data_IF_577359762278
#
_entry.id   IF_577359762278
#
_cell.length_a   1.000
_cell.length_b   1.000
_cell.length_c   1.000
_cell.angle_alpha   90.00
_cell.angle_beta   90.00
_cell.angle_gamma   90.00
#
_symmetry.space_group_name_H-M   'P 1'
#
loop_
_entity.id
_entity.type
_entity.pdbx_description
1 polymer ?
#
# COMPACT_ATOMS: atom_id res chain seq x y z
N UNK A 1 14.48 -3.86 -5.36
CA UNK A 1 15.54 -2.75 -4.75
C UNK A 1 16.25 -2.93 -6.01
N UNK A 2 17.06 -3.30 -6.25
CA UNK A 2 18.44 -3.85 -7.79
C UNK A 2 17.34 -3.72 -8.62
N UNK A 3 16.29 -3.63 -9.28
CA UNK A 3 15.33 -4.13 -10.35
C UNK A 3 15.32 -2.51 -10.92
N UNK A 4 15.20 -1.50 -10.17
CA UNK A 4 13.89 0.01 -10.04
C UNK A 4 12.87 -0.10 -10.62
N UNK A 5 12.46 -1.43 -10.63
CA UNK A 5 10.99 -1.58 -11.24
C UNK A 5 9.89 -0.50 -10.09
N UNK A 6 9.72 -0.30 -8.70
CA UNK A 6 9.39 0.12 -7.73
C UNK A 6 9.27 2.18 -8.11
N UNK A 7 11.09 2.23 -8.69
CA UNK A 7 11.12 3.50 -8.99
C UNK A 7 10.37 4.18 -10.12
N UNK A 8 10.45 3.29 -11.36
CA UNK A 8 9.89 3.64 -12.46
C UNK A 8 8.06 3.22 -12.54
N UNK A 9 7.94 2.72 -11.55
CA UNK A 9 6.15 2.51 -11.75
C UNK A 9 5.77 3.81 -10.68
N UNK A 10 6.65 4.16 -9.90
CA UNK A 10 6.54 5.67 -9.07
C UNK A 10 6.58 7.16 -10.33
N UNK A 11 7.48 6.49 -10.67
CA UNK A 11 7.63 7.76 -11.68
C UNK A 11 6.65 7.89 -13.10
N UNK A 12 5.88 6.11 -13.14
CA UNK A 12 4.95 6.62 -14.20
C UNK A 12 3.78 7.22 -13.58
N UNK A 13 3.43 6.77 -12.48
CA UNK A 13 2.01 7.20 -11.32
C UNK A 13 1.99 8.70 -11.39
N UNK A 14 3.13 9.08 -11.16
CA UNK A 14 3.52 10.51 -10.51
C UNK A 14 3.01 11.25 -12.43
N UNK A 15 3.86 10.70 -13.22
CA UNK A 15 3.15 11.45 -14.63
C UNK A 15 2.43 11.45 -15.49
N UNK A 16 1.54 10.28 -14.56
CA UNK A 16 0.25 10.31 -15.05
C UNK A 16 -0.90 11.16 -14.13
N UNK A 17 -0.91 11.04 -12.70
CA UNK A 17 -1.53 11.20 -11.90
C UNK A 17 -1.85 13.02 -11.60
N UNK A 18 -2.92 13.36 -11.49
CA UNK A 18 -3.24 14.84 -11.29
C UNK A 18 -2.44 15.00 -10.37
N UNK A 19 -1.37 16.76 -9.87
CA UNK A 19 -0.50 16.74 -8.62
C UNK A 19 -1.80 16.61 -7.86
N UNK A 20 -3.21 16.93 -7.46
CA UNK A 20 -3.92 16.86 -6.51
C UNK A 20 -4.09 15.24 -5.89
N UNK A 21 -4.07 14.61 -6.55
CA UNK A 21 -4.06 12.89 -6.13
C UNK A 21 -2.90 12.18 -5.90
N UNK A 22 -1.95 13.12 -6.22
CA UNK A 22 -0.53 12.12 -6.29
C UNK A 22 -0.38 11.47 -4.23
N UNK A 23 -0.80 12.94 -3.79
CA UNK A 23 -0.86 12.36 -1.94
C UNK A 23 -1.77 11.63 -1.35
N UNK A 24 -3.14 11.57 -2.08
CA UNK A 24 -4.33 10.60 -1.53
C UNK A 24 -4.04 9.18 -1.90
N UNK A 25 -3.15 9.41 -3.17
CA UNK A 25 -3.10 8.00 -3.93
C UNK A 25 -1.99 7.21 -2.95
N UNK A 26 -0.95 7.92 -2.51
CA UNK A 26 0.48 7.02 -1.93
C UNK A 26 -0.46 6.93 -0.21
N UNK A 27 -0.96 7.37 -0.01
CA UNK A 27 -2.51 7.34 1.11
C UNK A 27 -2.98 5.86 0.58
N UNK A 28 -3.97 5.71 0.36
CA UNK A 28 -4.39 4.76 -0.33
C UNK A 28 -3.64 3.19 -0.48
N UNK A 29 -2.57 3.79 -1.12
CA UNK A 29 -1.29 2.55 -1.69
C UNK A 29 -1.24 1.87 -0.12
N UNK A 30 -0.50 2.85 0.71
CA UNK A 30 -0.05 2.68 2.12
C UNK A 30 -0.85 2.04 2.61
N UNK A 31 -2.38 2.07 2.86
CA UNK A 31 -3.47 1.48 3.71
C UNK A 31 -3.60 0.12 2.55
N UNK A 32 -3.78 0.22 1.63
CA UNK A 32 -4.14 -1.45 1.04
C UNK A 32 -3.13 -1.75 1.10
N UNK A 33 -1.40 -1.64 0.72
CA UNK A 33 -0.15 -2.25 1.18
C UNK A 33 0.12 -2.80 2.00
N UNK A 34 -0.65 -2.57 3.71
CA UNK A 34 -0.55 -3.47 4.87
C UNK A 34 -1.28 -4.63 4.80
N UNK A 35 -2.45 -5.00 3.85
CA UNK A 35 -2.58 -6.30 3.77
C UNK A 35 -1.81 -7.64 3.55
N UNK A 36 -0.56 -7.15 2.88
CA UNK A 36 0.89 -7.76 2.45
C UNK A 36 1.18 -8.08 4.20
N UNK A 37 0.70 -7.69 4.62
CA UNK A 37 1.57 -7.45 6.32
C UNK A 37 2.72 -5.96 6.86
N UNK A 38 3.84 -6.40 6.87
CA UNK A 38 4.76 -5.61 7.38
C UNK A 38 5.48 -5.16 6.38
N UNK A 39 5.99 -5.34 4.99
CA UNK A 39 6.66 -5.26 4.09
C UNK A 39 6.18 -3.71 3.53
N UNK A 40 4.87 -3.32 3.52
CA UNK A 40 4.73 -2.11 3.38
C UNK A 40 5.04 -0.88 4.14
N UNK A 41 5.24 -1.31 5.41
CA UNK A 41 5.61 -0.01 6.34
C UNK A 41 7.40 0.09 6.23
N UNK A 42 7.86 -0.71 5.46
CA UNK A 42 9.40 -0.76 5.40
C UNK A 42 9.86 -0.33 4.27
N UNK A 43 9.08 -0.79 2.77
CA UNK A 43 9.07 -0.28 1.64
C UNK A 43 8.66 1.01 1.23
N UNK A 44 7.30 1.57 1.19
CA UNK A 44 6.90 2.88 1.16
C UNK A 44 7.31 3.68 1.36
N UNK A 45 7.87 3.83 2.83
CA UNK A 45 8.34 5.18 3.56
C UNK A 45 9.71 5.90 2.37
N UNK A 46 10.60 5.37 1.98
CA UNK A 46 11.67 5.67 1.53
C UNK A 46 11.23 5.87 0.10
N UNK A 47 10.14 5.19 -0.22
CA UNK A 47 9.84 5.57 -2.12
C UNK A 47 9.00 7.20 -2.10
N UNK A 48 8.10 6.85 -0.89
CA UNK A 48 7.38 8.39 -0.82
C UNK A 48 8.29 9.18 -0.49
N UNK A 49 8.95 9.36 0.47
CA UNK A 49 10.18 10.29 0.66
C UNK A 49 11.07 10.76 -0.68
N UNK A 50 11.33 10.25 -1.80
CA UNK A 50 12.21 10.56 -2.77
C UNK A 50 11.22 10.87 -3.78
N UNK A 51 9.67 10.27 -3.55
CA UNK A 51 8.74 11.08 -4.64
C UNK A 51 8.14 12.44 -4.40
N UNK A 52 8.36 12.60 -3.10
CA UNK A 52 8.14 14.33 -2.72
C UNK A 52 9.42 15.26 -2.96
N UNK A 53 10.49 14.76 -2.88
CA UNK A 53 11.64 15.56 -3.65
C UNK A 53 11.00 15.83 -4.92
N UNK A 54 10.44 14.70 -5.90
CA UNK A 54 10.86 15.04 -7.25
C UNK A 54 9.47 15.93 -7.39
N UNK A 55 8.20 16.17 -6.21
CA UNK A 55 6.80 17.13 -6.32
C UNK A 55 7.61 18.11 -5.46
N UNK A 56 8.59 18.60 -5.15
CA UNK A 56 9.27 19.85 -4.55
C UNK A 56 9.06 19.78 -3.03
N UNK A 57 8.14 18.75 -2.40
CA UNK A 57 7.94 18.49 -0.82
C UNK A 57 9.63 18.25 0.01
N UNK A 58 9.64 18.59 1.64
CA UNK A 58 10.31 17.67 2.16
C UNK A 58 10.43 16.41 2.14
N UNK A 59 10.98 15.24 2.14
CA UNK A 59 10.82 14.17 1.89
C UNK A 59 10.96 13.39 2.94
N UNK A 60 10.91 14.14 4.45
CA UNK A 60 10.53 13.59 5.81
C UNK A 60 8.86 13.78 5.72
N UNK A 61 7.90 14.79 4.76
CA UNK A 61 6.92 14.72 4.79
C UNK A 61 6.69 13.30 4.23
N UNK A 62 6.89 13.02 3.48
CA UNK A 62 6.68 11.68 2.76
C UNK A 62 7.36 10.39 3.25
N UNK A 63 7.77 10.27 4.10
CA UNK A 63 8.20 9.46 4.57
C UNK A 63 7.11 9.46 5.97
N UNK A 64 6.96 10.32 6.54
CA UNK A 64 6.07 10.03 7.72
C UNK A 64 4.64 10.07 7.00
N UNK A 65 3.94 10.88 5.77
CA UNK A 65 2.76 10.17 5.50
C UNK A 65 2.83 8.92 5.56
N UNK A 66 3.72 8.12 4.38
CA UNK A 66 3.04 6.96 4.09
C UNK A 66 3.25 6.24 5.14
N UNK A 67 4.77 5.86 5.99
CA UNK A 67 4.35 5.10 7.30
C UNK A 67 3.36 5.08 7.55
N UNK A 68 2.37 6.78 8.50
CA UNK A 68 1.38 6.52 8.47
C UNK A 68 0.42 5.95 8.29
N UNK A 69 0.39 5.96 6.67
CA UNK A 69 -0.87 4.90 6.05
C UNK A 69 -0.37 4.00 6.03
N UNK A 70 0.75 3.17 6.10
CA UNK A 70 1.06 1.85 6.28
C UNK A 70 0.35 1.02 7.81
N UNK A 71 0.65 1.97 8.50
CA UNK A 71 0.77 1.57 10.02
C UNK A 71 -0.92 1.36 10.49
N UNK A 72 -1.41 2.82 10.12
CA UNK A 72 -2.72 2.94 10.16
C UNK A 72 -4.09 2.09 9.35
N UNK A 73 -2.99 1.51 8.06
CA UNK A 73 -3.54 0.28 7.07
C UNK A 73 -4.28 -1.15 8.29
N UNK A 74 -3.56 -1.25 8.91
CA UNK A 74 -3.99 -2.10 9.92
C UNK A 74 -5.00 -2.49 10.68
N UNK A 75 -5.25 -0.85 10.88
CA UNK A 75 -6.98 -0.71 11.50
C UNK A 75 -7.37 -0.31 10.97
N UNK A 76 -7.48 0.09 9.16
CA UNK A 76 -8.50 0.58 8.61
C UNK A 76 -7.87 -0.03 6.76
N UNK A 77 -8.68 -0.81 6.52
CA UNK A 77 -8.78 -1.51 5.07
C UNK A 77 -10.04 -1.47 4.49
N UNK A 78 -9.55 -1.22 3.14
CA UNK A 78 -10.73 -1.98 2.19
C UNK A 78 -11.15 -3.48 2.33
N UNK A 79 -9.90 -4.28 2.22
CA UNK A 79 -9.51 -5.65 1.73
C UNK A 79 -9.77 -6.42 3.01
N UNK A 80 -9.93 -7.86 3.64
CA UNK A 80 -9.73 -8.32 4.63
C UNK A 80 -8.58 -8.62 4.55
N UNK A 81 -7.34 -8.34 5.40
CA UNK A 81 -6.18 -8.25 5.76
C UNK A 81 -5.56 -9.08 6.38
N UNK A 82 -4.18 -9.31 6.29
CA UNK A 82 -3.71 -10.56 7.58
C UNK A 82 -3.92 -10.20 8.75
N UNK A 83 -3.62 -9.38 9.43
CA UNK A 83 -4.51 -8.79 10.64
C UNK A 83 -5.72 -9.63 11.19
N UNK A 84 -6.71 -9.33 9.61
CA UNK A 84 -8.22 -9.83 10.44
C UNK A 84 -8.31 -10.97 10.84
N UNK A 85 -7.45 -12.26 9.62
CA UNK A 85 -7.13 -13.13 9.80
C UNK A 85 -6.64 -13.74 11.25
N UNK A 86 -5.51 -12.58 12.00
CA UNK A 86 -4.54 -13.59 13.08
C UNK A 86 -5.59 -13.07 13.88
N UNK A 87 -6.65 -11.78 14.06
CA UNK A 87 -7.92 -11.53 15.55
C UNK A 87 -8.71 -12.61 15.17
N UNK A 88 -9.67 -12.84 14.42
CA UNK A 88 -10.25 -14.33 13.83
C UNK A 88 -9.57 -15.63 14.69
N UNK A 89 -8.52 -15.60 14.41
CA UNK A 89 -7.66 -17.20 15.21
C UNK A 89 -8.13 -17.41 16.79
N UNK A 90 -7.82 -15.83 17.27
CA UNK A 90 -8.35 -15.83 18.74
C UNK A 90 -9.67 -15.84 18.85
N UNK A 91 -10.44 -15.03 18.00
CA UNK A 91 -11.52 -14.70 18.44
C UNK A 91 -12.39 -16.14 18.33
N UNK A 92 -12.43 -17.19 17.24
CA UNK A 92 -13.53 -17.97 16.72
C UNK A 92 -13.01 -19.07 18.20
N UNK A 93 -12.35 -19.47 18.91
CA UNK A 93 -12.12 -20.31 20.02
C UNK A 93 -13.04 -19.52 21.43
N UNK A 94 -12.27 -18.35 21.52
CA UNK A 94 -13.02 -17.55 22.61
C UNK A 94 -14.67 -17.53 22.40
N UNK A 95 -15.13 -17.11 21.27
CA UNK A 95 -17.12 -17.56 21.26
C UNK A 95 -17.43 -19.03 21.70
N UNK A 96 -16.53 -19.59 21.02
CA UNK A 96 -17.03 -21.05 21.46
C UNK A 96 -17.05 -21.53 22.82
N UNK A 97 -16.18 -21.17 23.70
CA UNK A 97 -16.27 -21.29 25.41
C UNK A 97 -17.57 -20.53 25.32
N UNK A 98 -18.24 -19.53 25.17
CA UNK A 98 -19.38 -18.75 25.46
C UNK A 98 -20.77 -19.59 25.52
N UNK A 99 -20.25 -19.50 23.52
CA UNK A 99 -21.75 -20.64 23.45
C UNK A 99 -21.26 -20.79 21.71
N UNK A 100 -21.40 -22.16 21.67
CA UNK A 100 -21.41 -22.87 20.13
C UNK A 100 -22.54 -22.01 18.97
N UNK A 101 -23.34 -21.18 19.86
CA UNK A 101 -24.42 -21.26 18.35
C UNK A 101 -23.96 -19.70 18.28
N UNK A 102 -22.94 -18.74 18.49
CA UNK A 102 -22.36 -17.59 17.48
C UNK A 102 -21.28 -18.15 16.71
N UNK A 103 -21.92 -17.68 15.63
CA UNK A 103 -21.33 -17.43 14.37
C UNK A 103 -20.37 -16.24 13.90
N UNK A 104 -19.05 -16.55 13.96
CA UNK A 104 -17.96 -15.84 13.35
C UNK A 104 -17.81 -15.95 12.17
N UNK A 105 -17.06 -15.11 11.44
CA UNK A 105 -16.36 -15.24 10.49
C UNK A 105 -15.17 -14.50 10.23
N UNK A 106 -14.26 -14.46 9.40
CA UNK A 106 -12.74 -13.72 9.25
C UNK A 106 -13.24 -11.77 8.90
N UNK A 107 -14.66 -12.05 8.19
CA UNK A 107 -14.88 -10.64 7.47
C UNK A 107 -15.77 -9.95 8.56
N UNK A 108 -15.95 -10.43 9.61
CA UNK A 108 -17.17 -9.96 10.93
C UNK A 108 -17.03 -8.14 10.72
N UNK A 109 -15.67 -7.96 10.93
CA UNK A 109 -15.55 -6.41 11.31
C UNK A 109 -15.38 -5.37 9.89
N UNK A 110 -15.49 -6.10 8.76
CA UNK A 110 -15.16 -5.83 7.57
C UNK A 110 -15.71 -4.22 7.27
N UNK A 111 -17.15 -4.09 7.50
CA UNK A 111 -17.50 -2.22 7.61
C UNK A 111 -16.90 -1.62 8.30
N UNK A 112 -16.42 -1.88 9.61
CA UNK A 112 -16.13 -1.31 10.27
C UNK A 112 -14.76 -0.76 9.57
N UNK A 113 -13.75 -1.42 9.34
CA UNK A 113 -12.76 -1.33 8.95
C UNK A 113 -12.64 -0.68 7.70
N UNK A 114 -13.46 -0.91 6.56
CA UNK A 114 -13.82 0.05 5.52
C UNK A 114 -14.48 1.25 5.55
N UNK A 115 -15.23 1.65 6.97
CA UNK A 115 -15.57 2.82 6.86
C UNK A 115 -14.41 3.86 7.71
N UNK A 116 -13.67 2.95 8.74
CA UNK A 116 -12.63 3.69 9.03
C UNK A 116 -11.18 4.40 8.12
N UNK A 117 -11.21 3.81 6.89
CA UNK A 117 -10.40 4.27 5.54
C UNK A 117 -11.41 5.78 5.09
N UNK A 118 -12.39 6.35 5.23
CA UNK A 118 -13.17 7.46 5.37
C UNK A 118 -12.65 8.29 6.03
N UNK A 119 -12.30 7.91 7.29
CA UNK A 119 -11.97 9.17 7.95
C UNK A 119 -10.14 9.07 7.98
N UNK A 120 -9.67 7.80 8.15
CA UNK A 120 -8.01 8.08 8.05
C UNK A 120 -7.15 8.81 6.98
N UNK A 121 -8.02 8.46 5.71
CA UNK A 121 -7.43 9.17 4.40
C UNK A 121 -7.41 10.72 4.47
N UNK A 122 -8.27 11.12 4.75
CA UNK A 122 -8.61 12.76 4.92
C UNK A 122 -7.72 13.37 6.02
N UNK A 123 -7.72 12.43 6.95
CA UNK A 123 -7.14 12.94 8.19
C UNK A 123 -5.33 12.83 8.21
N UNK A 124 -5.13 11.86 7.59
CA UNK A 124 -3.53 11.65 7.59
C UNK A 124 -3.17 12.88 6.09
N UNK A 125 -4.42 13.03 5.39
CA UNK A 125 -4.01 14.14 4.07
C UNK A 125 -4.16 15.46 4.64
N UNK A 126 -4.88 15.72 5.88
CA UNK A 126 -5.19 17.15 6.17
C UNK A 126 -4.00 17.02 7.02
N UNK A 127 -3.34 16.50 7.91
CA UNK A 127 -2.32 16.28 8.77
C UNK A 127 -1.05 16.92 8.07
N UNK A 128 -1.00 15.85 6.95
CA UNK A 128 0.15 15.74 6.26
C UNK A 128 0.18 17.41 5.51
N UNK A 129 -0.72 17.61 4.88
CA UNK A 129 -0.86 19.49 4.11
C UNK A 129 -0.75 20.15 4.87
N UNK A 130 -1.85 20.33 6.03
CA UNK A 130 -1.81 21.80 7.15
C UNK A 130 -0.68 21.94 7.95
N UNK A 131 -0.40 20.71 8.69
CA UNK A 131 0.67 20.51 9.35
C UNK A 131 2.27 20.27 8.94
N UNK A 132 2.41 18.90 8.36
CA UNK A 132 4.30 18.35 8.48
C UNK A 132 4.53 19.43 7.31
N UNK A 133 4.17 19.59 5.80
CA UNK A 133 4.45 20.08 5.07
C UNK A 133 5.03 22.00 5.26
N UNK A 134 3.82 22.43 5.89
CA UNK A 134 4.50 23.72 6.59
C UNK A 134 5.57 24.20 7.32
N UNK A 135 5.25 23.45 8.03
CA UNK A 135 6.41 23.10 9.17
C UNK A 135 8.26 22.23 8.64
N UNK A 136 8.17 21.71 7.69
CA UNK A 136 9.23 21.07 6.95
C UNK A 136 9.86 22.45 6.26
N UNK A 137 9.24 22.92 5.93
CA UNK A 137 9.71 24.13 4.41
C UNK A 137 9.69 23.04 3.13
N UNK A 138 11.00 24.14 2.77
CA UNK A 138 11.09 23.51 1.33
C UNK A 138 12.77 22.73 1.79
N UNK A 139 12.80 21.73 0.75
CA UNK A 139 13.97 20.96 1.15
C UNK A 139 15.11 21.51 0.32
N UNK A 140 16.23 21.60 0.64
CA UNK A 140 17.78 21.85 0.30
C UNK A 140 18.26 20.78 -0.27
N UNK A 141 18.11 21.11 -1.64
CA UNK A 141 19.04 19.77 -2.66
C UNK A 141 20.24 19.99 -2.67
N UNK A 142 20.75 20.51 -2.16
CA UNK A 142 22.37 21.42 -1.78
C UNK A 142 22.78 20.06 -0.87
N UNK A 143 22.09 19.22 -0.17
CA UNK A 143 21.78 18.24 1.18
C UNK A 143 22.26 17.05 0.27
N UNK A 144 21.66 16.95 -0.89
CA UNK A 144 21.78 15.84 -1.71
C UNK A 144 23.25 15.38 -2.12
N UNK A 145 23.85 14.44 -1.25
CA UNK A 145 25.37 13.44 -1.81
C UNK A 145 25.06 13.13 -2.91
N UNK A 146 25.42 13.53 -3.76
CA UNK A 146 25.98 12.81 -5.30
C UNK A 146 25.52 11.33 -5.66
N UNK A 147 25.76 10.78 -4.44
CA UNK A 147 25.58 9.15 -4.38
C UNK A 147 24.46 8.58 -4.89
N UNK A 148 23.27 9.24 -5.09
CA UNK A 148 22.40 8.91 -5.82
C UNK A 148 22.03 8.74 -7.19
N UNK A 149 22.78 8.11 -7.94
CA UNK A 149 22.83 8.07 -9.61
C UNK A 149 21.44 9.04 -10.07
N UNK A 150 21.67 9.80 -10.25
CA UNK A 150 20.33 10.78 -11.33
C UNK A 150 19.06 9.37 -11.73
N UNK A 151 18.06 9.29 -11.09
CA UNK A 151 17.47 8.43 -11.23
C UNK A 151 16.25 8.86 -12.28
N UNK A 152 17.20 8.75 -13.54
CA UNK A 152 16.51 9.37 -14.89
C UNK A 152 14.71 9.90 -14.77
N UNK A 153 14.48 11.59 -14.79
CA UNK A 153 13.11 11.07 -15.17
C UNK A 153 12.37 11.13 -15.72
N UNK A 154 13.37 10.60 -17.02
CA UNK A 154 12.51 10.02 -18.48
C UNK A 154 12.84 8.32 -18.36
N UNK A 155 11.54 8.02 -18.20
CA UNK A 155 11.42 6.37 -19.11
C UNK A 155 11.88 5.74 -19.67
N UNK A 156 13.17 5.05 -20.23
CA UNK A 156 13.39 4.72 -21.78
C UNK A 156 12.83 4.00 -22.20
N UNK A 157 12.54 4.03 -23.53
CA UNK A 157 11.41 3.11 -24.34
C UNK A 157 11.98 1.30 -24.08
N UNK A 158 13.02 1.16 -23.18
CA UNK A 158 13.28 -0.25 -22.98
C UNK A 158 12.79 -0.75 -21.77
N UNK A 159 12.56 0.22 -20.46
CA UNK A 159 12.25 0.36 -19.23
C UNK A 159 10.32 0.55 -19.97
N UNK A 160 10.06 1.10 -19.94
CA UNK A 160 8.39 1.03 -20.75
C UNK A 160 8.39 0.09 -21.22
N UNK A 161 8.72 -0.97 -22.21
CA UNK A 161 8.90 -2.37 -22.53
C UNK A 161 8.71 -3.63 -21.77
N UNK A 162 10.02 -3.41 -20.99
CA UNK A 162 9.81 -4.26 -19.83
C UNK A 162 8.45 -3.78 -18.62
N UNK A 163 8.35 -3.03 -18.41
CA UNK A 163 7.49 -2.30 -17.60
C UNK A 163 6.44 -3.56 -18.03
N UNK A 164 5.97 -2.78 -18.93
CA UNK A 164 4.34 -3.36 -20.01
C UNK A 164 4.65 -5.25 -19.49
N UNK A 165 5.67 -5.79 -20.29
CA UNK A 165 5.49 -7.36 -20.05
C UNK A 165 5.86 -7.48 -18.58
N UNK A 166 6.29 -7.16 -17.50
CA UNK A 166 6.43 -7.13 -15.77
C UNK A 166 4.85 -7.14 -15.30
N UNK A 167 3.92 -6.02 -15.72
CA UNK A 167 2.53 -5.99 -15.62
C UNK A 167 1.46 -6.74 -16.19
N UNK A 168 1.80 -7.90 -17.28
CA UNK A 168 1.01 -8.56 -18.08
C UNK A 168 1.44 -10.03 -17.16
N UNK A 169 2.51 -10.33 -17.01
CA UNK A 169 3.26 -11.17 -15.82
C UNK A 169 2.41 -11.42 -14.64
N UNK A 170 2.10 -10.11 -14.01
CA UNK A 170 1.60 -10.17 -12.88
C UNK A 170 0.23 -10.56 -13.06
N UNK A 171 -0.54 -10.04 -13.92
CA UNK A 171 -1.80 -9.87 -14.11
C UNK A 171 -2.18 -11.73 -14.81
N UNK A 172 -1.32 -11.91 -15.65
CA UNK A 172 -1.50 -13.42 -16.08
C UNK A 172 -1.55 -14.34 -14.61
N UNK A 173 -0.43 -14.10 -14.39
CA UNK A 173 -0.20 -14.81 -12.54
C UNK A 173 -1.19 -14.67 -11.59
N UNK A 174 -1.76 -14.10 -11.89
CA UNK A 174 -3.30 -13.39 -10.77
C UNK A 174 -4.60 -14.15 -11.60
N UNK A 175 -4.67 -13.85 -12.85
CA UNK A 175 -5.46 -14.69 -13.51
C UNK A 175 -5.25 -16.41 -13.51
N UNK A 176 -4.42 -16.52 -13.52
CA UNK A 176 -4.01 -18.20 -13.08
C UNK A 176 -4.25 -18.78 -12.10
N UNK A 177 -4.03 -17.79 -11.07
CA UNK A 177 -4.29 -18.08 -9.49
C UNK A 177 -5.89 -18.54 -9.20
N UNK A 178 -6.67 -17.12 -9.57
CA UNK A 178 -8.31 -17.46 -9.74
C UNK A 178 -8.61 -19.00 -10.44
N UNK A 179 -8.52 -18.87 -11.63
CA UNK A 179 -8.48 -19.90 -12.07
C UNK A 179 -8.23 -21.63 -11.59
N UNK A 180 -7.20 -21.35 -11.00
CA UNK A 180 -7.05 -22.52 -10.41
C UNK A 180 -7.30 -22.98 -9.06
N UNK A 181 -7.90 -21.53 -8.43
CA UNK A 181 -9.02 -21.56 -7.07
C UNK A 181 -10.56 -21.70 -7.02
N UNK A 182 -11.01 -21.32 -8.57
CA UNK A 182 -12.52 -21.51 -8.62
C UNK A 182 -12.90 -22.93 -8.43
N UNK A 183 -12.01 -24.09 -9.11
CA UNK A 183 -13.22 -25.43 -9.19
C UNK A 183 -12.68 -26.32 -7.83
N UNK A 184 -14.22 -26.34 -8.00
CA UNK A 184 -14.28 -27.63 -6.19
C UNK A 184 -13.49 -28.50 -5.71
N UNK A 185 -12.61 -29.03 -7.04
CA UNK A 185 -11.38 -30.02 -6.65
C UNK A 185 -9.72 -29.60 -6.84
N UNK A 186 -9.98 -28.00 -6.72
CA UNK A 186 -8.71 -27.61 -6.79
C UNK A 186 -8.15 -27.77 -5.88
N UNK A 187 -6.35 -27.94 -5.70
CA UNK A 187 -5.46 -28.52 -4.46
C UNK A 187 -4.88 -26.83 -3.20
N UNK A 188 -5.71 -26.00 -4.15
CA UNK A 188 -5.54 -25.17 -3.06
C UNK A 188 -7.04 -24.77 -2.26
N UNK A 189 -8.23 -25.41 -2.91
CA UNK A 189 -9.11 -25.71 -1.79
C UNK A 189 -9.30 -26.62 -0.96
N UNK A 190 -9.19 -26.25 0.55
CA UNK A 190 -9.79 -27.34 1.25
C UNK A 190 -11.31 -28.12 1.40
N UNK A 191 -10.55 -29.28 1.07
CA UNK A 191 -12.11 -30.35 0.74
C UNK A 191 -13.33 -29.72 1.76
N UNK A 192 -12.88 -29.17 2.47
CA UNK A 192 -13.85 -29.49 3.73
C UNK A 192 -14.49 -28.18 4.30
N UNK A 193 -14.21 -27.25 3.39
CA UNK A 193 -15.09 -25.75 3.84
C UNK A 193 -15.79 -25.49 2.62
#
# INVERSE_FOLDING_TARGET
EKTGYFDKLMISVVNRAPRFLILPTIILIGILGSTAGDAATIILPPLAAMLFIKIGYHPIAGLTMAYASAVGGFAANIVVGMQDALVYSFTEPATRIVSDSIKTNVAMNWYFIAASVVVLLPTILLVTTKLIIPRLGKYDDSLMHDDHEEASSHITDKEAHALKWANISFIVTIILLIITAIPEHSFLRNAKT
#
